data_IF_360862646058
#
_entry.id   IF_360862646058
#
_cell.length_a   1.000
_cell.length_b   1.000
_cell.length_c   1.000
_cell.angle_alpha   90.00
_cell.angle_beta   90.00
_cell.angle_gamma   90.00
#
_symmetry.space_group_name_H-M   'P 1'
#
loop_
_entity.id
_entity.type
_entity.pdbx_description
1 polymer ?
#
# COMPACT_ATOMS: atom_id res chain seq x y z
N UNK A 1 86.16 65.42 -9.02
CA UNK A 1 87.08 65.16 -8.26
C UNK A 1 87.42 64.00 -7.23
N UNK A 2 86.52 62.73 -6.71
CA UNK A 2 86.05 62.01 -6.12
C UNK A 2 84.69 61.45 -6.01
N UNK A 3 84.58 60.48 -6.52
CA UNK A 3 83.35 59.67 -6.31
C UNK A 3 82.52 58.89 -5.37
N UNK A 4 82.19 58.42 -5.07
CA UNK A 4 81.54 58.14 -3.83
C UNK A 4 80.78 56.58 -3.81
N UNK A 5 81.21 55.75 -3.11
CA UNK A 5 80.71 55.07 -3.20
C UNK A 5 79.53 54.67 -2.85
N UNK A 6 79.08 53.08 -3.47
CA UNK A 6 78.03 51.87 -3.91
C UNK A 6 77.48 51.71 -2.35
N UNK A 7 76.22 51.99 -2.12
CA UNK A 7 75.47 51.19 -1.04
C UNK A 7 74.41 49.91 -1.59
N UNK A 8 74.30 48.96 -1.46
CA UNK A 8 74.32 47.69 -1.46
C UNK A 8 72.66 48.09 -0.84
N UNK A 9 71.28 47.62 -1.88
CA UNK A 9 70.47 47.81 -1.14
C UNK A 9 69.86 46.12 -1.28
N UNK A 10 69.72 45.78 0.00
CA UNK A 10 69.19 44.48 0.44
C UNK A 10 68.01 43.86 -0.14
N UNK A 11 67.44 43.38 -1.08
CA UNK A 11 66.10 42.60 -1.42
C UNK A 11 66.01 41.69 -0.94
N UNK A 12 64.78 41.33 0.04
CA UNK A 12 64.79 40.03 0.50
C UNK A 12 63.22 40.34 0.97
N UNK A 13 62.48 40.34 0.55
CA UNK A 13 60.97 40.51 0.99
C UNK A 13 60.05 39.56 0.12
N UNK A 14 59.70 38.35 0.36
CA UNK A 14 59.10 37.18 -0.64
C UNK A 14 57.90 37.76 -0.19
N UNK A 15 56.91 37.65 -0.61
CA UNK A 15 55.11 38.27 -0.38
C UNK A 15 55.11 36.35 -0.10
N UNK A 16 54.62 36.22 1.28
CA UNK A 16 53.83 34.62 1.40
C UNK A 16 52.36 35.03 0.71
N UNK A 17 52.16 34.01 -0.28
CA UNK A 17 50.95 34.06 -0.44
C UNK A 17 50.05 32.53 0.65
N UNK A 18 49.31 33.62 1.07
CA UNK A 18 48.28 32.93 1.84
C UNK A 18 47.52 32.40 1.16
N UNK A 19 47.77 31.15 0.60
CA UNK A 19 46.48 30.52 0.03
C UNK A 19 45.70 29.93 0.87
N UNK A 20 44.23 30.74 1.16
CA UNK A 20 43.21 30.60 1.87
C UNK A 20 42.45 29.18 0.96
N UNK A 21 42.63 28.34 1.45
CA UNK A 21 42.13 26.64 1.40
C UNK A 21 40.52 27.04 1.58
N UNK A 22 39.33 27.87 0.77
CA UNK A 22 37.94 27.32 0.51
C UNK A 22 38.11 25.91 0.23
N UNK A 23 37.55 25.47 1.51
CA UNK A 23 36.88 24.23 1.86
C UNK A 23 35.71 24.39 1.39
N UNK A 24 34.69 24.46 -0.04
CA UNK A 24 33.62 24.32 -0.36
C UNK A 24 33.02 22.58 0.38
N UNK A 25 32.63 22.87 1.28
CA UNK A 25 31.93 21.71 1.80
C UNK A 25 30.53 21.37 0.76
N UNK A 26 30.77 20.73 -0.47
CA UNK A 26 29.50 20.17 -1.42
C UNK A 26 28.60 19.94 -0.09
N UNK A 27 27.75 20.89 0.25
CA UNK A 27 26.33 19.96 0.80
C UNK A 27 25.79 19.90 0.19
N UNK A 28 25.54 18.41 -0.38
CA UNK A 28 24.65 17.57 -1.02
C UNK A 28 23.07 18.04 -0.68
N UNK A 29 22.88 18.90 -1.25
CA UNK A 29 21.46 19.42 -1.36
C UNK A 29 20.21 18.00 -1.49
N UNK A 30 20.42 17.50 -0.37
CA UNK A 30 19.36 16.36 -0.10
C UNK A 30 18.21 17.00 -0.96
N UNK A 31 17.59 16.57 -2.66
CA UNK A 31 16.54 16.52 -2.82
C UNK A 31 15.41 16.67 -1.84
N UNK A 32 14.59 17.70 -1.28
CA UNK A 32 13.34 17.20 -0.85
C UNK A 32 12.20 16.85 -1.42
N UNK A 33 11.47 15.65 -1.28
CA UNK A 33 10.75 14.48 -1.97
C UNK A 33 9.30 14.48 -1.08
N UNK A 34 8.26 14.84 -2.00
CA UNK A 34 7.06 14.37 -1.34
C UNK A 34 6.71 13.07 -2.17
N UNK A 35 6.23 12.20 -1.26
CA UNK A 35 6.08 10.53 -1.68
C UNK A 35 4.38 10.85 -1.84
N UNK A 36 3.79 10.31 -3.11
CA UNK A 36 2.50 10.25 -3.47
C UNK A 36 2.01 8.17 -2.90
N UNK A 37 1.15 8.36 -2.18
CA UNK A 37 0.46 7.45 -1.40
C UNK A 37 -0.52 6.96 -2.00
N UNK A 38 -1.49 6.17 -2.91
CA UNK A 38 -2.43 5.29 -3.02
C UNK A 38 -2.82 4.48 -1.99
N UNK A 39 -4.29 4.95 -2.04
CA UNK A 39 -5.16 4.01 -0.81
C UNK A 39 -6.75 4.64 -1.57
N UNK A 40 -7.55 3.17 -1.65
CA UNK A 40 -8.86 2.95 -2.07
C UNK A 40 -9.89 3.70 -0.91
N UNK A 41 -9.67 3.16 -0.17
CA UNK A 41 -10.30 3.23 1.32
C UNK A 41 -10.57 4.62 1.67
N UNK A 42 -11.75 4.89 2.47
CA UNK A 42 -12.34 6.72 2.97
C UNK A 42 -10.89 7.03 3.77
N UNK A 43 -10.66 8.33 3.84
CA UNK A 43 -10.04 9.17 5.20
C UNK A 43 -9.93 8.62 6.14
N UNK A 44 -11.15 8.00 7.13
CA UNK A 44 -10.96 7.66 8.25
C UNK A 44 -10.57 6.43 8.64
N UNK A 45 -10.09 5.29 7.29
CA UNK A 45 -9.92 3.82 7.50
C UNK A 45 -8.88 3.63 8.27
N UNK A 46 -8.99 2.53 9.12
CA UNK A 46 -8.20 2.64 10.03
C UNK A 46 -6.30 2.78 8.91
N UNK A 47 -6.38 1.84 7.80
CA UNK A 47 -4.62 2.03 7.20
C UNK A 47 -4.29 3.15 6.59
N UNK A 48 -5.22 3.81 6.20
CA UNK A 48 -5.38 5.26 5.89
C UNK A 48 -4.64 6.30 6.68
N UNK A 49 -5.07 6.43 8.04
CA UNK A 49 -4.56 7.00 9.11
C UNK A 49 -3.22 6.11 9.71
N UNK A 50 -2.92 4.67 9.23
CA UNK A 50 -1.70 3.81 9.79
C UNK A 50 -0.72 4.83 8.42
N UNK A 51 -0.93 5.14 7.51
CA UNK A 51 -0.27 5.70 6.11
C UNK A 51 -0.12 7.11 6.63
N UNK A 52 -0.81 7.63 6.98
CA UNK A 52 -0.77 9.55 7.55
C UNK A 52 0.33 9.82 8.82
N UNK A 53 -0.11 8.54 9.41
CA UNK A 53 0.91 8.49 10.93
C UNK A 53 2.75 7.71 10.74
N UNK A 54 2.80 7.05 9.53
CA UNK A 54 3.62 6.63 8.70
C UNK A 54 4.54 8.02 7.89
N UNK A 55 3.93 9.09 7.38
CA UNK A 55 3.73 9.81 7.12
C UNK A 55 4.67 10.85 8.02
N UNK A 56 3.92 11.17 8.71
CA UNK A 56 4.56 12.68 10.11
C UNK A 56 5.79 11.57 10.58
N UNK A 57 6.26 10.12 10.77
CA UNK A 57 7.52 10.30 11.12
C UNK A 57 8.76 10.15 10.24
N UNK A 58 8.27 9.65 8.83
CA UNK A 58 8.78 9.98 7.70
C UNK A 58 9.36 11.71 8.15
N UNK A 59 8.27 12.84 8.39
CA UNK A 59 8.46 13.97 8.50
C UNK A 59 9.98 14.39 9.25
N UNK A 60 9.57 13.87 10.55
CA UNK A 60 9.96 13.90 11.70
C UNK A 60 11.48 13.69 11.92
N UNK A 61 11.91 12.06 10.91
CA UNK A 61 13.02 11.42 11.12
C UNK A 61 14.02 12.43 10.05
N UNK A 62 13.56 12.71 9.41
CA UNK A 62 14.36 13.66 8.34
C UNK A 62 14.27 14.94 8.19
N UNK A 63 13.79 15.61 9.21
CA UNK A 63 13.95 17.04 9.83
C UNK A 63 13.12 17.48 8.76
N UNK A 64 11.85 17.32 7.89
CA UNK A 64 10.96 17.80 6.89
C UNK A 64 11.83 17.66 5.31
N UNK A 65 12.49 16.74 5.49
CA UNK A 65 13.29 16.94 4.23
C UNK A 65 12.29 15.90 3.37
N UNK A 66 11.59 14.86 3.86
CA UNK A 66 10.56 14.16 3.09
C UNK A 66 9.54 14.12 3.82
N UNK A 67 8.43 13.81 2.84
CA UNK A 67 7.14 14.50 3.38
C UNK A 67 6.35 13.33 2.52
N UNK A 68 5.24 13.00 3.07
CA UNK A 68 4.34 11.67 2.50
C UNK A 68 2.58 12.15 1.92
N UNK A 69 2.48 12.29 1.23
CA UNK A 69 0.93 12.81 0.61
C UNK A 69 -0.26 11.43 0.09
N UNK A 70 -0.85 11.45 1.39
CA UNK A 70 -1.80 10.35 1.05
C UNK A 70 -2.86 10.33 0.27
N UNK A 71 -3.61 9.97 -0.98
CA UNK A 71 -4.12 9.95 -1.42
C UNK A 71 -5.42 9.10 -1.43
N UNK A 72 -5.83 8.97 -0.63
CA UNK A 72 -7.12 8.08 0.01
C UNK A 72 -8.46 8.52 -1.35
N UNK A 73 -9.82 7.27 -0.86
CA UNK A 73 -10.86 7.12 -1.75
C UNK A 73 -10.65 7.36 -2.94
N UNK A 74 -10.16 6.45 -3.80
CA UNK A 74 -9.46 6.24 -4.91
C UNK A 74 -9.22 7.61 -5.70
N UNK A 75 -8.49 8.55 -5.27
CA UNK A 75 -8.39 9.91 -5.89
C UNK A 75 -7.45 9.68 -7.28
N UNK A 76 -6.38 8.51 -6.83
CA UNK A 76 -5.67 8.16 -7.92
C UNK A 76 -5.95 7.19 -8.91
N UNK A 77 -7.10 6.68 -8.74
CA UNK A 77 -7.75 5.35 -9.50
C UNK A 77 -8.15 4.27 -8.23
N UNK A 78 -8.77 3.46 -9.42
CA UNK A 78 -9.14 1.93 -8.54
C UNK A 78 -8.00 1.51 -7.92
N UNK A 79 -7.55 -0.24 -7.51
CA UNK A 79 -6.53 -0.64 -7.13
C UNK A 79 -5.92 -0.79 -8.24
N UNK A 80 -6.22 -1.49 -9.22
CA UNK A 80 -6.01 -2.32 -10.48
C UNK A 80 -4.91 -1.48 -11.12
N UNK A 81 -5.69 0.14 -11.30
CA UNK A 81 -4.98 0.90 -11.86
C UNK A 81 -3.35 1.55 -11.48
N UNK A 82 -3.90 1.67 -10.18
CA UNK A 82 -3.14 2.50 -9.31
C UNK A 82 -2.15 1.29 -8.88
N UNK A 83 -1.91 0.08 -8.80
CA UNK A 83 -0.82 -1.10 -8.67
C UNK A 83 -0.35 -0.75 -10.21
N UNK A 84 -0.96 -0.81 -11.32
CA UNK A 84 0.62 -0.32 -12.37
C UNK A 84 0.97 0.70 -12.56
N UNK A 85 0.49 1.90 -12.23
CA UNK A 85 0.90 3.11 -12.03
C UNK A 85 2.35 3.34 -10.87
N UNK A 86 2.00 2.28 -9.61
CA UNK A 86 3.41 2.33 -8.95
C UNK A 86 4.32 1.34 -9.61
N UNK A 87 4.04 0.51 -10.31
CA UNK A 87 4.89 -0.29 -11.25
C UNK A 87 5.82 0.49 -12.22
N UNK A 88 5.28 1.25 -12.97
CA UNK A 88 6.00 2.03 -13.58
C UNK A 88 6.30 3.77 -12.98
N UNK A 89 6.68 3.81 -11.66
CA UNK A 89 6.87 4.88 -10.85
C UNK A 89 6.30 6.26 -11.01
N UNK A 90 4.72 6.67 -12.15
CA UNK A 90 3.46 7.10 -11.53
C UNK A 90 2.86 7.44 -9.82
N UNK A 91 3.05 6.44 -9.07
CA UNK A 91 3.05 6.94 -7.74
C UNK A 91 4.06 5.93 -7.17
N UNK A 92 4.54 7.04 -5.84
CA UNK A 92 5.79 6.01 -4.96
C UNK A 92 5.08 5.08 -4.12
N UNK A 93 4.15 4.99 -3.81
CA UNK A 93 3.57 4.02 -2.85
C UNK A 93 2.08 3.53 -3.22
N UNK A 94 1.71 2.65 -3.12
CA UNK A 94 0.48 1.90 -2.89
C UNK A 94 0.23 1.17 -1.92
N UNK A 95 -1.38 1.62 -1.54
CA UNK A 95 -1.39 -0.04 -0.16
C UNK A 95 -2.64 -0.61 -1.03
N UNK A 96 -2.49 -2.05 -0.93
CA UNK A 96 -3.25 -2.46 -1.93
C UNK A 96 -3.80 -4.13 -1.24
N UNK A 97 -4.81 -4.21 -1.29
CA UNK A 97 -5.40 -6.41 -1.36
C UNK A 97 -4.60 -7.14 -1.91
N UNK A 98 -3.62 -7.59 -0.43
CA UNK A 98 -3.06 -9.33 -1.19
C UNK A 98 -3.62 -9.63 -2.43
N UNK A 99 -4.57 -10.33 -2.36
CA UNK A 99 -5.67 -11.04 -3.29
C UNK A 99 -5.32 -10.34 -5.05
N UNK A 100 -5.60 -8.76 -4.57
CA UNK A 100 -5.58 -8.15 -6.42
C UNK A 100 -3.95 -8.17 -6.78
N UNK A 101 -3.02 -7.71 -5.61
CA UNK A 101 -1.72 -7.54 -6.31
C UNK A 101 -0.99 -9.05 -6.31
N UNK A 102 -1.91 -10.03 -6.10
CA UNK A 102 -1.59 -11.42 -6.43
C UNK A 102 -1.61 -11.60 -7.83
N UNK A 103 -2.14 -11.36 -8.86
CA UNK A 103 -2.12 -11.56 -10.31
C UNK A 103 -1.26 -10.79 -10.66
N UNK A 104 -0.09 -9.72 -10.23
CA UNK A 104 0.99 -9.16 -10.26
C UNK A 104 2.56 -10.38 -9.80
N UNK A 105 1.79 -10.42 -8.43
CA UNK A 105 2.99 -10.94 -7.57
C UNK A 105 2.45 -12.59 -7.22
N UNK A 106 2.47 -13.47 -8.06
CA UNK A 106 1.79 -14.80 -7.44
C UNK A 106 1.77 -15.10 -6.09
N UNK A 107 3.05 -15.16 -5.48
CA UNK A 107 4.16 -15.58 -3.86
C UNK A 107 2.49 -15.05 -3.27
N UNK A 108 2.14 -13.68 -3.06
CA UNK A 108 0.99 -13.64 -2.13
C UNK A 108 0.00 -13.69 -2.17
N UNK A 109 -0.73 -14.95 -3.14
CA UNK A 109 -2.06 -16.15 -3.17
C UNK A 109 -1.96 -16.67 -1.82
N UNK A 110 -0.81 -17.17 -1.67
CA UNK A 110 -0.47 -17.63 -0.29
C UNK A 110 -1.51 -16.86 0.69
N UNK A 111 -1.51 -15.75 1.18
CA UNK A 111 -1.94 -15.13 1.96
C UNK A 111 -3.48 -14.69 2.22
N UNK A 112 -4.29 -15.19 0.73
CA UNK A 112 -5.09 -14.77 0.59
C UNK A 112 -6.31 -16.06 0.38
N UNK A 113 -5.76 -17.32 0.86
CA UNK A 113 -6.06 -18.73 0.87
C UNK A 113 -7.12 -18.85 1.86
N UNK A 114 -8.30 -19.28 1.96
CA UNK A 114 -9.65 -19.49 2.35
C UNK A 114 -9.24 -20.54 3.55
N UNK A 115 -9.27 -19.62 5.25
CA UNK A 115 -9.40 -20.65 6.20
C UNK A 115 -7.44 -21.11 6.46
N UNK A 116 -6.77 -20.43 6.13
CA UNK A 116 -5.33 -20.41 6.17
C UNK A 116 -4.60 -20.27 7.81
N UNK A 117 -5.24 -19.21 7.94
CA UNK A 117 -5.22 -18.41 9.21
C UNK A 117 -6.43 -18.78 10.20
N UNK A 118 -5.75 -19.27 11.15
CA UNK A 118 -6.50 -19.56 12.45
C UNK A 118 -7.31 -18.61 13.34
N UNK A 119 -6.40 -17.66 13.21
CA UNK A 119 -6.48 -16.17 13.91
C UNK A 119 -5.52 -15.03 13.49
N UNK A 120 -6.28 -14.04 13.89
CA UNK A 120 -5.14 -12.73 13.59
C UNK A 120 -3.60 -12.43 14.05
N UNK A 121 -3.64 -13.35 15.55
CA UNK A 121 -2.79 -13.12 16.23
C UNK A 121 -1.27 -13.90 15.38
N UNK A 122 -2.16 -16.13 14.51
CA UNK A 122 -1.59 -16.23 13.92
C UNK A 122 -0.61 -15.81 12.31
N UNK A 123 -1.58 -15.06 11.82
CA UNK A 123 -1.64 -14.16 10.49
C UNK A 123 -0.44 -13.27 11.02
N UNK A 124 -0.34 -12.39 11.74
CA UNK A 124 0.63 -11.24 12.43
C UNK A 124 2.09 -11.85 12.41
N UNK A 125 1.93 -13.05 13.47
CA UNK A 125 3.11 -13.88 13.50
C UNK A 125 3.66 -14.39 12.39
N UNK A 126 3.12 -14.70 11.17
CA UNK A 126 3.92 -15.54 9.77
C UNK A 126 4.38 -14.11 8.92
N UNK A 127 3.24 -13.42 9.14
CA UNK A 127 3.82 -11.89 8.56
C UNK A 127 4.90 -11.14 8.95
N UNK A 128 4.91 -10.85 10.36
CA UNK A 128 6.31 -10.53 10.76
C UNK A 128 7.70 -11.73 10.99
N UNK A 129 6.97 -12.91 10.33
CA UNK A 129 8.14 -13.53 10.75
C UNK A 129 9.17 -14.05 9.19
N UNK A 130 9.93 -15.04 9.00
CA UNK A 130 10.63 -15.20 7.81
C UNK A 130 10.10 -15.04 6.53
N UNK A 131 8.67 -15.91 6.93
CA UNK A 131 7.40 -16.36 5.90
C UNK A 131 7.03 -14.99 5.21
N UNK A 132 6.58 -13.83 5.99
CA UNK A 132 6.35 -12.54 5.17
C UNK A 132 7.90 -11.93 4.79
N UNK A 133 8.81 -11.95 5.64
CA UNK A 133 9.86 -11.21 4.29
C UNK A 133 10.14 -12.26 3.32
N UNK A 134 10.31 -13.30 3.29
CA UNK A 134 10.41 -13.89 1.84
C UNK A 134 8.73 -13.82 0.90
N UNK A 135 7.76 -13.23 1.29
CA UNK A 135 6.96 -12.88 0.38
C UNK A 135 7.05 -11.61 -0.17
N UNK A 136 7.74 -10.44 0.95
CA UNK A 136 7.76 -9.06 0.71
C UNK A 136 8.44 -9.33 -0.57
N UNK A 137 9.61 -9.78 -0.26
CA UNK A 137 11.33 -10.18 -1.43
C UNK A 137 10.91 -10.65 -3.08
N UNK A 138 10.03 -10.93 -2.94
CA UNK A 138 9.37 -11.64 -3.94
C UNK A 138 9.25 -10.30 -5.10
N UNK A 139 8.56 -9.51 -4.35
CA UNK A 139 7.80 -8.43 -5.17
C UNK A 139 9.16 -7.96 -6.14
N UNK A 140 10.06 -8.00 -5.58
CA UNK A 140 11.44 -6.96 -6.43
C UNK A 140 11.60 -7.74 -8.21
N UNK A 141 10.89 -9.05 -7.92
CA UNK A 141 11.36 -9.98 -9.52
C UNK A 141 9.83 -9.38 -10.32
N UNK A 142 9.01 -8.97 -10.24
CA UNK A 142 7.82 -8.11 -10.46
C UNK A 142 7.59 -6.54 -10.37
N UNK A 143 9.07 -6.20 -10.58
CA UNK A 143 8.31 -4.59 -10.37
C UNK A 143 8.06 -3.80 -9.02
N UNK A 144 8.52 -4.23 -8.23
CA UNK A 144 7.68 -4.00 -6.48
C UNK A 144 9.02 -4.04 -5.85
N UNK A 145 8.89 -3.59 -5.17
CA UNK A 145 9.42 -3.34 -3.33
C UNK A 145 8.54 -3.41 -2.18
N UNK A 146 8.22 -4.64 -1.79
CA UNK A 146 7.28 -4.80 -0.66
C UNK A 146 8.04 -4.51 0.37
N UNK A 147 6.88 -3.35 1.35
CA UNK A 147 7.53 -3.01 2.54
C UNK A 147 7.14 -3.51 3.64
N UNK A 148 5.71 -3.81 4.09
CA UNK A 148 4.93 -3.99 4.90
C UNK A 148 4.02 -4.26 4.74
N UNK A 149 3.22 -4.97 5.64
CA UNK A 149 1.44 -5.69 5.72
C UNK A 149 0.80 -5.11 6.57
N UNK A 150 -0.02 -4.46 6.26
CA UNK A 150 -1.44 -4.27 7.04
C UNK A 150 -2.52 -5.26 7.40
N UNK A 151 -3.07 -5.51 8.31
CA UNK A 151 -3.98 -6.57 8.91
C UNK A 151 -5.54 -5.50 8.43
N UNK A 152 -6.61 -6.33 7.73
CA UNK A 152 -7.63 -5.15 7.41
C UNK A 152 -8.91 -6.66 8.30
N UNK A 153 -8.60 -7.36 8.61
CA UNK A 153 -9.36 -8.17 9.58
C UNK A 153 -9.98 -8.85 8.77
N UNK A 154 -10.69 -10.51 9.06
CA UNK A 154 -11.32 -11.22 8.33
C UNK A 154 -12.40 -10.55 7.63
N UNK A 155 -12.66 -11.23 6.40
CA UNK A 155 -13.53 -11.06 5.43
C UNK A 155 -14.56 -12.24 5.55
N UNK A 156 -15.87 -11.43 5.41
CA UNK A 156 -17.00 -12.00 5.70
C UNK A 156 -18.18 -11.96 4.50
N UNK A 157 -19.00 -12.93 4.26
CA UNK A 157 -20.00 -12.91 3.06
C UNK A 157 -21.42 -12.17 3.50
N UNK A 158 -22.07 -10.86 2.95
CA UNK A 158 -22.80 -10.18 3.34
C UNK A 158 -23.61 -10.19 2.22
N UNK A 159 -25.34 -9.79 2.54
CA UNK A 159 -26.20 -10.16 0.83
C UNK A 159 -27.62 -9.29 1.20
N UNK A 160 -28.11 -9.01 0.76
CA UNK A 160 -29.29 -8.29 0.74
C UNK A 160 -30.96 -9.54 0.34
N UNK A 161 -30.40 -10.64 0.04
CA UNK A 161 -31.72 -11.57 -0.24
C UNK A 161 -32.05 -12.37 1.30
N UNK A 162 -30.91 -13.15 1.53
CA UNK A 162 -31.24 -14.24 2.67
C UNK A 162 -29.70 -14.55 3.92
N UNK A 163 -30.46 -15.08 5.27
CA UNK A 163 -29.58 -15.09 5.91
C UNK A 163 -28.71 -16.13 5.42
N UNK A 164 -27.22 -16.42 5.89
CA UNK A 164 -26.58 -17.51 5.46
C UNK A 164 -26.22 -18.40 6.49
N UNK A 165 -26.49 -19.44 6.59
CA UNK A 165 -26.32 -20.36 7.83
C UNK A 165 -25.71 -21.80 7.90
N UNK A 166 -25.60 -21.90 6.38
CA UNK A 166 -25.12 -23.21 5.46
C UNK A 166 -24.56 -22.96 4.27
N UNK A 167 -23.95 -24.06 3.46
CA UNK A 167 -23.16 -23.29 2.25
C UNK A 167 -24.60 -23.70 0.96
N UNK A 168 -25.52 -24.56 1.44
CA UNK A 168 -26.76 -24.25 0.59
C UNK A 168 -27.28 -22.99 0.86
N UNK A 169 -27.14 -22.00 1.56
CA UNK A 169 -27.82 -21.02 1.26
C UNK A 169 -27.01 -19.91 0.45
N UNK A 170 -25.69 -20.05 0.03
CA UNK A 170 -24.90 -19.34 -0.75
C UNK A 170 -25.39 -19.66 -2.29
N UNK A 171 -25.98 -20.53 -2.17
CA UNK A 171 -25.85 -21.11 -3.91
C UNK A 171 -26.73 -20.28 -4.77
N UNK A 172 -26.59 -19.85 -6.12
CA UNK A 172 -27.12 -18.85 -6.71
C UNK A 172 -26.93 -17.18 -6.07
N UNK A 173 -26.19 -16.61 -5.66
CA UNK A 173 -25.90 -15.63 -5.08
C UNK A 173 -25.32 -15.27 -6.26
N UNK A 174 -25.46 -14.07 -6.42
CA UNK A 174 -24.28 -13.37 -7.29
C UNK A 174 -23.65 -12.21 -6.34
N UNK A 175 -21.95 -12.70 -6.33
CA UNK A 175 -21.73 -12.18 -5.27
C UNK A 175 -20.18 -11.36 -5.49
N UNK A 176 -20.42 -10.21 -5.48
CA UNK A 176 -18.83 -9.54 -5.82
C UNK A 176 -17.56 -9.65 -4.84
N UNK A 177 -16.71 -9.88 -5.73
CA UNK A 177 -15.16 -10.17 -5.75
C UNK A 177 -14.26 -8.67 -5.76
N UNK A 178 -13.20 -9.26 -5.02
CA UNK A 178 -11.94 -8.70 -5.81
C UNK A 178 -11.57 -8.97 -7.63
N UNK A 179 -11.11 -8.14 -7.92
CA UNK A 179 -10.68 -9.02 -9.32
C UNK A 179 -9.41 -9.28 -8.96
N UNK A 180 -9.75 -11.02 -8.95
CA UNK A 180 -9.18 -11.96 -8.47
C UNK A 180 -9.65 -13.17 -8.92
N UNK A 181 -8.40 -13.65 -9.82
CA UNK A 181 -9.25 -15.33 -9.71
C UNK A 181 -9.45 -16.27 -8.41
N UNK A 182 -8.59 -16.01 -7.38
CA UNK A 182 -8.59 -17.09 -6.41
C UNK A 182 -9.98 -17.07 -6.05
N UNK A 183 -10.13 -15.20 -5.72
CA UNK A 183 -11.21 -15.01 -4.69
C UNK A 183 -12.89 -15.56 -5.51
N UNK A 184 -12.59 -14.92 -7.10
CA UNK A 184 -13.59 -15.89 -8.18
C UNK A 184 -13.48 -17.37 -8.15
N UNK A 185 -12.86 -18.32 -7.65
CA UNK A 185 -12.62 -19.45 -7.51
C UNK A 185 -13.28 -19.73 -6.03
N UNK A 186 -12.57 -18.78 -5.45
CA UNK A 186 -13.22 -19.36 -3.82
C UNK A 186 -15.17 -19.37 -3.63
N UNK A 187 -15.68 -18.09 -4.63
CA UNK A 187 -17.12 -18.09 -4.66
C UNK A 187 -17.69 -19.10 -5.20
N UNK A 188 -16.96 -19.60 -6.77
CA UNK A 188 -17.60 -20.96 -7.24
C UNK A 188 -17.09 -21.81 -6.31
N UNK A 189 -16.55 -22.01 -5.67
CA UNK A 189 -16.14 -23.31 -5.19
C UNK A 189 -17.68 -23.49 -4.34
N UNK A 190 -18.12 -22.53 -3.60
CA UNK A 190 -19.01 -22.35 -2.67
C UNK A 190 -20.22 -22.28 -3.33
N UNK A 191 -20.57 -22.24 -4.12
CA UNK A 191 -21.71 -22.57 -5.52
C UNK A 191 -22.83 -21.68 -6.00
N UNK A 192 -21.89 -20.19 -5.65
CA UNK A 192 -22.27 -18.59 -5.93
C UNK A 192 -21.51 -18.75 -6.98
N UNK A 193 -22.14 -17.70 -7.66
CA UNK A 193 -21.67 -16.77 -8.60
C UNK A 193 -20.98 -16.04 -8.28
N UNK A 194 -19.76 -16.02 -8.81
CA UNK A 194 -18.37 -14.74 -8.37
C UNK A 194 -19.10 -13.48 -9.63
N UNK A 195 -18.69 -12.17 -9.00
CA UNK A 195 -19.00 -11.00 -10.20
C UNK A 195 -17.61 -10.19 -9.90
N UNK A 196 -17.02 -9.83 -10.78
CA UNK A 196 -15.62 -8.99 -10.29
C UNK A 196 -16.10 -8.20 -10.94
N UNK A 197 -15.95 -7.27 -9.95
CA UNK A 197 -15.84 -5.49 -9.64
C UNK A 197 -14.86 -4.66 -9.07
N UNK A 198 -14.38 -3.80 -9.75
CA UNK A 198 -13.44 -2.54 -8.73
C UNK A 198 -14.49 -2.12 -7.41
N UNK A 199 -13.48 -2.08 -6.32
CA UNK A 199 -13.71 -2.00 -4.84
C UNK A 199 -15.17 -0.45 -4.91
N UNK A 200 -15.17 0.41 -5.57
CA UNK A 200 -15.56 1.66 -5.74
C UNK A 200 -16.92 1.34 -6.84
N UNK A 201 -17.36 -0.22 -7.31
CA UNK A 201 -18.37 -0.02 -7.93
C UNK A 201 -19.15 -0.88 -7.18
N UNK A 202 -19.01 -1.34 -5.59
CA UNK A 202 -19.38 -2.64 -4.72
C UNK A 202 -20.76 -1.74 -4.82
N UNK A 203 -20.83 -0.46 -3.85
CA UNK A 203 -22.58 0.16 -3.65
C UNK A 203 -23.65 0.26 -4.91
N UNK A 204 -23.07 0.76 -6.06
CA UNK A 204 -23.78 1.16 -6.81
C UNK A 204 -24.07 -0.61 -7.58
N UNK A 205 -23.45 -1.47 -7.46
CA UNK A 205 -23.92 -2.61 -8.03
C UNK A 205 -24.99 -3.49 -6.90
N UNK A 206 -24.91 -3.20 -5.73
CA UNK A 206 -25.90 -3.46 -4.69
C UNK A 206 -27.45 -3.23 -4.76
N UNK A 207 -27.12 -1.16 -5.28
CA UNK A 207 -28.37 -0.65 -5.33
C UNK A 207 -29.11 -0.67 -6.46
N UNK A 208 -28.42 -0.98 -7.81
CA UNK A 208 -28.82 -1.56 -8.85
C UNK A 208 -29.37 -2.81 -8.83
N UNK A 209 -29.06 -3.67 -7.92
CA UNK A 209 -29.00 -5.67 -8.13
C UNK A 209 -28.39 -6.02 -9.00
N UNK A 210 -27.11 -5.42 -9.65
CA UNK A 210 -26.51 -6.38 -10.31
C UNK A 210 -25.53 -7.02 -9.54
N UNK A 211 -25.70 -7.12 -8.31
CA UNK A 211 -25.02 -8.43 -7.37
C UNK A 211 -25.91 -8.22 -6.37
N UNK A 212 -26.29 -9.24 -5.27
CA UNK A 212 -27.42 -9.66 -4.48
C UNK A 212 -26.24 -9.32 -3.44
N UNK A 213 -24.89 -9.29 -3.41
CA UNK A 213 -24.19 -8.87 -1.77
C UNK A 213 -22.71 -9.45 -2.35
N UNK A 214 -21.77 -9.08 -1.18
CA UNK A 214 -20.42 -9.15 -1.87
C UNK A 214 -19.85 -9.95 -0.43
N UNK A 215 -18.13 -10.16 -0.27
CA UNK A 215 -17.63 -10.33 0.74
C UNK A 215 -16.42 -9.38 1.21
N UNK A 216 -16.16 -8.90 2.11
CA UNK A 216 -15.47 -8.11 2.76
C UNK A 216 -15.47 -8.22 4.17
N UNK A 217 -14.51 -7.35 4.96
CA UNK A 217 -14.04 -7.57 6.22
C UNK A 217 -15.02 -6.01 6.74
N UNK A 218 -15.43 -6.24 8.12
CA UNK A 218 -16.31 -5.74 8.69
C UNK A 218 -16.48 -3.82 8.78
N UNK A 219 -15.05 -3.17 8.58
CA UNK A 219 -15.16 -1.91 8.37
C UNK A 219 -14.91 -1.20 7.14
N UNK A 220 -14.86 -2.38 6.05
CA UNK A 220 -15.09 -1.93 4.88
C UNK A 220 -17.05 -1.62 4.20
N UNK A 221 -17.39 -3.06 5.18
CA UNK A 221 -19.09 -3.12 5.44
C UNK A 221 -19.03 -1.71 5.48
N UNK A 222 -19.04 -1.29 6.23
CA UNK A 222 -19.32 0.10 7.14
C UNK A 222 -18.94 1.26 6.78
N UNK A 223 -17.40 1.44 6.27
CA UNK A 223 -17.18 2.86 6.09
C UNK A 223 -17.64 3.11 4.70
N UNK A 224 -18.73 2.01 3.97
CA UNK A 224 -18.81 2.21 2.50
C UNK A 224 -20.67 2.12 1.98
N UNK A 225 -21.02 1.88 3.43
CA UNK A 225 -22.61 1.93 3.54
C UNK A 225 -23.02 0.91 2.76
N UNK A 226 -22.32 -0.51 2.42
CA UNK A 226 -22.72 -1.15 2.27
C UNK A 226 -24.19 -2.21 2.55
N UNK A 227 -23.86 -1.94 3.90
CA UNK A 227 -25.33 -2.23 5.02
C UNK A 227 -26.45 -2.16 4.76
N UNK A 228 -26.76 -0.90 4.01
CA UNK A 228 -28.00 -0.10 3.35
C UNK A 228 -28.55 -0.61 2.49
N UNK A 229 -27.91 -1.77 1.64
CA UNK A 229 -28.25 -2.20 0.54
C UNK A 229 -28.26 -3.91 1.24
N UNK A 230 -27.42 -4.33 1.86
CA UNK A 230 -26.95 -5.97 1.81
C UNK A 230 -27.52 -5.73 3.64
N UNK A 231 -28.64 -6.52 4.15
CA UNK A 231 -29.37 -6.69 5.32
C UNK A 231 -28.48 -7.66 6.10
N UNK A 232 -28.16 -9.00 5.07
CA UNK A 232 -27.58 -10.11 5.79
C UNK A 232 -25.93 -9.92 6.05
N UNK A 233 -25.35 -9.49 7.09
CA UNK A 233 -23.85 -10.22 7.36
C UNK A 233 -23.35 -11.49 8.08
N UNK A 234 -22.96 -12.32 7.69
CA UNK A 234 -22.70 -13.66 7.81
C UNK A 234 -21.00 -13.66 8.09
N UNK A 235 -21.02 -14.05 9.38
CA UNK A 235 -19.50 -14.04 9.99
C UNK A 235 -18.77 -15.52 9.50
N UNK A 236 -18.79 -15.37 8.38
CA UNK A 236 -17.93 -16.93 7.86
C UNK A 236 -16.31 -16.70 7.72
N UNK A 237 -15.78 -15.88 8.19
CA UNK A 237 -14.13 -15.58 8.52
C UNK A 237 -13.37 -16.22 7.23
N UNK A 238 -13.98 -16.44 6.14
CA UNK A 238 -13.54 -17.55 4.96
C UNK A 238 -12.33 -16.84 5.03
N UNK A 239 -11.59 -15.69 4.73
CA UNK A 239 -10.15 -15.67 4.68
C UNK A 239 -9.94 -14.66 5.09
N UNK A 240 -8.40 -14.02 5.64
CA UNK A 240 -7.99 -12.91 6.38
C UNK A 240 -7.11 -12.10 5.25
N UNK A 241 -7.29 -11.81 3.97
CA UNK A 241 -6.18 -11.24 3.15
C UNK A 241 -6.21 -10.31 3.57
N UNK A 242 -4.72 -10.26 3.75
CA UNK A 242 -4.07 -8.63 4.26
C UNK A 242 -3.83 -7.78 3.06
N UNK A 243 -3.32 -6.90 3.85
CA UNK A 243 -3.08 -5.81 3.03
C UNK A 243 -1.65 -5.89 2.95
N UNK A 244 -0.99 -5.15 1.45
CA UNK A 244 0.53 -4.70 1.44
C UNK A 244 0.66 -3.47 1.13
N UNK A 245 1.95 -2.71 1.77
CA UNK A 245 2.37 -1.22 0.70
C UNK A 245 3.48 -1.97 0.00
N UNK A 246 3.63 -1.56 -1.10
CA UNK A 246 4.62 -1.36 -2.08
C UNK A 246 4.77 0.05 -2.79
N UNK A 247 6.36 -0.04 -3.17
CA UNK A 247 7.12 1.01 -3.88
C UNK A 247 7.17 0.35 -5.34
#
# INVERSE_FOLDING_TARGET
MKLPVHSRADLSRTPAIVVALWLTAASTIAVAREFRVADTQSEGYPTVQALRYMGLLIEERTGGRHQVRVFHSRQLGEEKETIEQTRVGAIDLDRINVALVGTFVPAVNVLAMPFLFRSIEHLQKVLDGPIGNEILDSFEAHGFVGLAFYDSGARSIYNSVRPIRSIADVKGLRLRVQQSELMADMITALGAEPVELPYGQVLTGLSTKLIDGAENNWPSFVTTDHYKYAGYYTLTEHTMSPEVLVM
#
